data_IF_688619026997
#
_entry.id   IF_688619026997
#
_cell.length_a   1.000
_cell.length_b   1.000
_cell.length_c   1.000
_cell.angle_alpha   90.00
_cell.angle_beta   90.00
_cell.angle_gamma   90.00
#
_symmetry.space_group_name_H-M   'P 1'
#
loop_
_entity.id
_entity.type
_entity.pdbx_description
1 polymer ?
#
# COMPACT_ATOMS: atom_id res chain seq x y z
N UNK A 1 -29.36 -1.46 55.76
CA UNK A 1 -29.49 -2.56 54.01
C UNK A 1 -28.42 -1.71 53.32
N UNK A 2 -27.29 -2.91 52.81
CA UNK A 2 -26.38 -2.71 52.40
C UNK A 2 -27.10 -3.44 50.48
N UNK A 3 -27.00 -2.64 49.60
CA UNK A 3 -26.83 -2.37 48.22
C UNK A 3 -25.69 -3.13 47.48
N UNK A 4 -25.48 -4.84 47.63
CA UNK A 4 -24.37 -5.49 46.90
C UNK A 4 -24.51 -4.55 45.69
N UNK A 5 -23.24 -4.33 44.92
CA UNK A 5 -22.28 -4.00 43.87
C UNK A 5 -22.72 -5.08 43.03
N UNK A 6 -23.28 -5.22 41.96
CA UNK A 6 -23.11 -6.79 41.12
C UNK A 6 -21.98 -6.22 40.03
N UNK A 7 -20.63 -6.98 40.39
CA UNK A 7 -19.71 -7.30 39.56
C UNK A 7 -19.93 -8.31 38.78
N UNK A 8 -20.84 -7.80 37.44
CA UNK A 8 -20.72 -8.21 35.90
C UNK A 8 -19.62 -8.97 35.65
N UNK A 9 -18.55 -9.45 36.46
CA UNK A 9 -17.59 -9.81 35.90
C UNK A 9 -17.48 -11.32 34.72
N UNK A 10 -18.18 -11.32 33.38
CA UNK A 10 -17.99 -12.00 32.15
C UNK A 10 -16.45 -12.99 32.98
N UNK A 11 -16.63 -13.99 33.73
CA UNK A 11 -15.43 -15.03 33.58
C UNK A 11 -15.92 -16.38 32.79
N UNK A 12 -14.96 -16.31 31.83
CA UNK A 12 -14.86 -17.78 31.74
C UNK A 12 -15.29 -18.06 29.92
N UNK A 13 -14.04 -17.26 29.05
CA UNK A 13 -14.42 -18.07 27.68
C UNK A 13 -12.79 -17.76 27.06
N UNK A 14 -12.55 -18.30 26.74
CA UNK A 14 -11.41 -18.01 25.78
C UNK A 14 -11.02 -17.04 24.88
N UNK A 15 -10.28 -15.75 24.96
CA UNK A 15 -10.81 -14.64 23.96
C UNK A 15 -10.43 -15.08 22.68
N UNK A 16 -10.86 -14.97 21.84
CA UNK A 16 -10.34 -14.92 20.45
C UNK A 16 -9.27 -14.23 19.83
N UNK A 17 -8.15 -14.72 19.35
CA UNK A 17 -7.02 -13.34 19.29
C UNK A 17 -7.85 -11.98 18.76
N UNK A 18 -7.40 -11.32 19.18
CA UNK A 18 -7.94 -9.78 18.83
C UNK A 18 -7.69 -9.09 17.49
N UNK A 19 -8.58 -9.13 16.50
CA UNK A 19 -8.20 -9.29 15.42
C UNK A 19 -8.36 -7.46 14.45
N UNK A 20 -7.75 -6.76 14.18
CA UNK A 20 -7.90 -5.09 14.21
C UNK A 20 -8.80 -4.97 12.93
N UNK A 21 -9.83 -4.21 12.75
CA UNK A 21 -10.53 -3.37 11.95
C UNK A 21 -9.76 -3.17 10.56
N UNK A 22 -8.56 -3.13 10.84
CA UNK A 22 -8.06 -2.86 9.15
C UNK A 22 -7.72 -4.64 8.60
N UNK A 23 -6.99 -5.16 9.73
CA UNK A 23 -6.75 -6.16 9.31
C UNK A 23 -8.14 -7.37 8.22
N UNK A 24 -9.01 -7.16 9.07
CA UNK A 24 -10.41 -7.02 8.75
C UNK A 24 -11.16 -6.45 7.79
N UNK A 25 -10.47 -5.49 7.00
CA UNK A 25 -10.79 -4.80 5.92
C UNK A 25 -9.86 -4.91 4.84
N UNK A 26 -8.81 -5.64 4.63
CA UNK A 26 -7.75 -5.85 4.03
C UNK A 26 -6.75 -4.22 3.83
N UNK A 27 -7.04 -3.68 5.02
CA UNK A 27 -6.38 -2.40 4.82
C UNK A 27 -5.17 -1.90 5.81
N UNK A 28 -3.92 -1.62 5.03
CA UNK A 28 -2.67 -0.99 5.20
C UNK A 28 -3.17 0.20 7.00
N UNK A 29 -3.86 1.16 6.30
CA UNK A 29 -4.25 2.28 6.90
C UNK A 29 -4.98 2.17 8.20
N UNK A 30 -4.99 2.72 9.63
CA UNK A 30 -5.29 2.40 10.68
C UNK A 30 -6.92 2.97 11.13
N UNK A 31 -7.79 2.01 10.45
CA UNK A 31 -9.64 2.07 10.55
C UNK A 31 -9.93 2.47 12.11
N UNK A 32 -9.27 1.82 13.09
CA UNK A 32 -9.26 2.27 14.40
C UNK A 32 -9.00 3.87 15.05
N UNK A 33 -8.20 4.34 14.60
CA UNK A 33 -7.62 5.41 14.34
C UNK A 33 -8.25 6.83 13.94
N UNK A 34 -8.62 6.59 12.81
CA UNK A 34 -9.39 7.29 11.62
C UNK A 34 -10.97 7.33 12.32
N UNK A 35 -11.36 6.41 12.78
CA UNK A 35 -13.31 6.03 13.86
C UNK A 35 -12.69 6.97 14.81
N UNK A 36 -11.48 7.56 16.17
CA UNK A 36 -11.13 7.83 16.61
C UNK A 36 -11.57 9.43 16.36
N UNK A 37 -10.50 9.82 14.87
CA UNK A 37 -10.93 10.91 14.57
C UNK A 37 -11.98 11.90 13.94
N UNK A 38 -12.24 10.81 13.76
CA UNK A 38 -14.47 11.24 13.13
C UNK A 38 -15.18 11.77 14.44
N UNK A 39 -14.91 10.84 15.37
CA UNK A 39 -15.66 11.08 17.08
C UNK A 39 -14.81 12.78 17.98
N UNK A 40 -13.67 12.45 17.42
CA UNK A 40 -12.89 13.35 18.60
C UNK A 40 -13.55 15.07 17.60
N UNK A 41 -13.68 14.71 16.08
CA UNK A 41 -13.83 16.12 15.04
C UNK A 41 -14.96 16.78 15.19
N UNK A 42 -16.21 15.67 16.16
CA UNK A 42 -17.84 16.20 16.20
C UNK A 42 -18.23 16.45 14.27
N UNK A 43 -17.57 16.31 14.08
CA UNK A 43 -18.36 16.53 12.42
C UNK A 43 -20.02 15.63 12.27
N UNK A 44 -20.42 14.74 13.69
CA UNK A 44 -21.96 14.70 14.03
C UNK A 44 -22.24 13.68 15.45
N UNK A 45 -23.31 13.66 15.75
CA UNK A 45 -23.75 13.09 16.62
C UNK A 45 -23.08 11.55 16.98
N UNK A 46 -22.77 10.95 15.71
CA UNK A 46 -23.17 9.27 15.39
C UNK A 46 -22.53 9.12 13.96
N UNK A 47 -21.22 8.24 14.56
CA UNK A 47 -20.50 7.87 13.09
C UNK A 47 -20.98 6.49 13.32
N UNK A 48 -21.42 5.94 11.51
CA UNK A 48 -21.65 4.72 11.51
C UNK A 48 -20.46 3.48 11.28
N UNK A 49 -20.68 2.61 11.32
CA UNK A 49 -19.34 1.57 11.41
C UNK A 49 -18.84 1.47 10.14
N UNK A 50 -19.48 1.45 9.08
CA UNK A 50 -18.61 1.35 7.64
C UNK A 50 -18.50 2.91 7.28
N UNK A 51 -18.30 4.05 8.05
CA UNK A 51 -18.06 5.54 7.74
C UNK A 51 -16.32 5.35 7.96
N UNK A 52 -15.09 4.47 8.97
CA UNK A 52 -14.31 5.17 9.14
C UNK A 52 -13.55 3.73 8.22
N UNK A 53 -14.37 3.10 7.91
CA UNK A 53 -13.25 1.97 6.76
C UNK A 53 -13.38 2.69 5.32
N UNK A 54 -14.53 2.69 4.98
CA UNK A 54 -14.52 3.74 3.57
C UNK A 54 -13.50 5.26 4.07
N UNK A 55 -13.53 5.98 4.86
CA UNK A 55 -12.48 6.97 4.81
C UNK A 55 -11.59 6.58 4.84
N UNK A 56 -10.70 5.41 5.72
CA UNK A 56 -9.43 4.82 5.59
C UNK A 56 -8.96 4.25 4.16
N UNK A 57 -10.49 3.73 3.41
CA UNK A 57 -9.54 3.06 2.46
C UNK A 57 -9.37 4.43 1.06
N UNK A 58 -9.90 5.38 1.34
CA UNK A 58 -10.10 6.30 0.30
C UNK A 58 -8.21 7.17 0.46
N UNK A 59 -8.37 7.28 2.20
CA UNK A 59 -7.17 7.74 2.03
C UNK A 59 -5.70 6.94 1.63
N UNK A 60 -5.85 5.38 2.18
CA UNK A 60 -5.12 4.82 1.51
C UNK A 60 -4.73 5.00 -0.03
N UNK A 61 -5.74 4.62 -0.93
CA UNK A 61 -5.98 4.60 -2.25
C UNK A 61 -5.25 6.25 -2.81
N UNK A 62 -5.58 7.21 -2.13
CA UNK A 62 -4.73 8.46 -2.73
C UNK A 62 -3.77 8.88 -2.19
N UNK A 63 -2.75 8.20 -0.87
CA UNK A 63 -1.59 8.12 -0.33
C UNK A 63 -0.63 7.02 -1.35
N UNK A 64 -1.41 5.84 -2.05
CA UNK A 64 -0.61 5.14 -3.22
C UNK A 64 -0.69 5.75 -4.45
N UNK A 65 -1.53 6.35 -4.67
CA UNK A 65 -1.39 7.12 -6.30
C UNK A 65 -0.33 8.61 -5.95
N UNK A 66 -0.60 8.75 -5.05
CA UNK A 66 0.97 10.29 -5.19
C UNK A 66 2.30 9.25 -4.74
N UNK A 67 2.50 8.42 -3.74
CA UNK A 67 3.57 7.37 -3.58
C UNK A 67 4.00 7.21 -5.07
N UNK A 68 3.14 6.54 -5.78
CA UNK A 68 3.41 5.60 -6.76
C UNK A 68 3.95 6.41 -8.30
N UNK A 69 3.78 7.61 -8.35
CA UNK A 69 3.60 8.73 -9.61
C UNK A 69 4.77 9.54 -8.37
N UNK A 70 5.25 9.92 -7.07
CA UNK A 70 6.64 10.39 -6.47
C UNK A 70 7.64 9.57 -6.75
N UNK A 71 7.39 8.01 -6.99
CA UNK A 71 8.03 7.19 -6.82
C UNK A 71 8.67 7.00 -8.06
N UNK A 72 7.94 7.14 -8.87
CA UNK A 72 8.32 6.92 -10.42
C UNK A 72 9.32 8.42 -11.03
N UNK A 73 8.73 9.34 -9.98
CA UNK A 73 9.48 10.65 -10.25
C UNK A 73 10.79 10.78 -9.97
N UNK A 74 11.16 10.03 -8.90
CA UNK A 74 12.45 9.62 -8.25
C UNK A 74 13.32 8.85 -8.77
N UNK A 75 12.48 7.90 -9.34
CA UNK A 75 13.59 6.79 -10.34
C UNK A 75 13.57 7.63 -11.74
N UNK A 76 12.89 8.33 -12.34
CA UNK A 76 13.68 9.26 -13.29
C UNK A 76 14.45 10.10 -12.91
N UNK A 77 14.36 10.47 -11.94
CA UNK A 77 15.84 11.38 -11.22
C UNK A 77 16.70 10.96 -10.96
N UNK A 78 16.77 9.09 -11.06
CA UNK A 78 17.89 8.26 -10.48
C UNK A 78 18.27 8.29 -9.38
N UNK A 79 17.17 8.41 -8.28
CA UNK A 79 17.26 8.60 -6.78
C UNK A 79 16.28 7.45 -6.31
N UNK A 80 16.71 6.46 -5.21
CA UNK A 80 15.61 5.63 -4.88
C UNK A 80 15.40 6.48 -3.62
N UNK A 81 15.21 7.53 -3.23
CA UNK A 81 14.29 7.67 -1.94
C UNK A 81 13.41 9.41 -2.62
N UNK A 82 12.46 9.04 -2.60
CA UNK A 82 11.27 10.25 -2.91
C UNK A 82 11.89 11.56 -1.63
N UNK A 83 11.68 12.81 -2.36
CA UNK A 83 11.79 14.03 -1.78
C UNK A 83 10.74 14.92 -1.89
N UNK A 84 10.64 16.05 -1.37
CA UNK A 84 9.91 17.15 -1.79
C UNK A 84 9.61 17.55 -3.39
N UNK A 85 10.62 17.21 -4.07
CA UNK A 85 10.63 17.92 -5.28
C UNK A 85 10.16 16.64 -5.94
N UNK A 86 9.95 15.39 -5.69
CA UNK A 86 9.61 14.16 -6.51
C UNK A 86 8.05 14.07 -6.55
N UNK A 87 7.31 14.57 -4.91
CA UNK A 87 5.71 14.37 -4.63
C UNK A 87 5.68 16.02 -5.17
N UNK A 88 6.53 17.26 -5.68
CA UNK A 88 5.88 18.68 -6.56
C UNK A 88 6.27 17.98 -7.64
N UNK A 89 6.74 17.39 -8.55
CA UNK A 89 6.66 16.50 -9.74
C UNK A 89 5.71 16.03 -10.05
N UNK A 90 5.14 14.78 -9.37
CA UNK A 90 3.78 14.09 -9.55
C UNK A 90 2.79 14.87 -9.41
N UNK A 91 2.59 15.32 -8.60
CA UNK A 91 1.44 16.69 -8.51
C UNK A 91 1.08 17.21 -9.30
N UNK A 92 2.42 17.86 -9.82
CA UNK A 92 1.95 18.84 -10.85
C UNK A 92 1.91 18.26 -12.29
N UNK A 93 2.53 17.56 -12.70
CA UNK A 93 2.01 16.43 -13.76
C UNK A 93 0.80 16.19 -13.96
N UNK A 94 0.15 15.65 -12.86
CA UNK A 94 -1.04 14.77 -13.20
C UNK A 94 -2.37 15.56 -12.40
N UNK A 95 -2.92 15.72 -13.66
CA UNK A 95 -4.36 16.86 -13.52
C UNK A 95 -5.39 16.82 -12.29
N UNK A 96 -5.82 15.48 -12.03
CA UNK A 96 -6.31 15.06 -11.25
C UNK A 96 -6.22 15.78 -9.78
N UNK A 97 -4.20 15.23 -9.38
CA UNK A 97 -3.87 15.67 -8.00
C UNK A 97 -3.88 16.67 -8.00
N UNK A 98 -3.54 17.59 -9.08
CA UNK A 98 -3.03 18.98 -9.20
C UNK A 98 -4.54 19.96 -9.17
N UNK A 99 -5.39 19.21 -9.79
CA UNK A 99 -7.20 19.90 -9.02
C UNK A 99 -6.92 19.81 -7.70
N UNK A 100 -6.91 18.75 -6.64
CA UNK A 100 -7.45 18.17 -5.79
C UNK A 100 -6.46 18.97 -4.90
N UNK A 101 -5.16 19.26 -4.96
CA UNK A 101 -4.21 20.22 -4.19
C UNK A 101 -3.93 21.47 -4.46
N UNK A 102 -5.03 22.46 -5.14
CA UNK A 102 -4.81 23.74 -5.76
C UNK A 102 -4.97 24.14 -4.16
N UNK A 103 -4.19 24.85 -3.94
CA UNK A 103 -3.90 26.09 -3.19
C UNK A 103 -2.72 25.63 -2.00
N UNK A 104 -2.03 24.25 -1.83
CA UNK A 104 -1.66 23.53 -1.22
C UNK A 104 -0.03 24.08 -1.61
N UNK A 105 1.02 24.43 -0.30
CA UNK A 105 2.10 24.72 -0.93
C UNK A 105 2.95 23.49 -0.70
N UNK A 106 3.65 22.87 -1.56
CA UNK A 106 4.63 21.77 -1.12
C UNK A 106 5.88 22.53 -0.87
N UNK A 107 6.32 22.50 0.74
CA UNK A 107 7.51 22.73 1.02
C UNK A 107 8.87 22.03 0.19
N UNK A 108 9.81 22.69 -0.11
CA UNK A 108 10.96 22.18 -0.98
C UNK A 108 10.59 21.82 -1.83
N UNK A 109 9.39 21.72 -2.52
CA UNK A 109 9.34 21.15 -3.82
C UNK A 109 9.87 22.08 -5.20
N UNK A 110 9.92 23.09 -5.42
CA UNK A 110 10.41 23.86 -6.55
C UNK A 110 9.14 24.57 -7.14
N UNK A 111 9.40 24.65 -8.32
CA UNK A 111 8.01 24.37 -9.88
C UNK A 111 8.90 23.97 -10.77
N UNK A 112 7.63 23.60 -11.57
CA UNK A 112 7.85 22.54 -12.67
C UNK A 112 9.04 24.19 -13.42
N UNK A 113 9.79 22.99 -14.11
CA UNK A 113 10.09 23.53 -15.03
C UNK A 113 10.12 24.64 -16.74
N UNK A 114 9.69 25.58 -16.83
CA UNK A 114 8.87 26.19 -17.61
C UNK A 114 9.17 27.41 -17.94
N UNK A 115 9.75 27.75 -19.31
CA UNK A 115 10.06 29.79 -19.78
C UNK A 115 8.91 29.69 -20.69
N UNK A 116 8.37 30.91 -20.52
CA UNK A 116 8.03 31.57 -21.87
C UNK A 116 8.30 31.33 -23.14
N UNK A 117 7.58 30.82 -23.89
CA UNK A 117 8.65 31.03 -25.26
C UNK A 117 8.63 32.82 -25.60
N UNK A 118 8.00 33.59 -25.67
CA UNK A 118 8.62 34.94 -25.38
C UNK A 118 10.53 35.34 -24.73
N UNK A 119 10.82 34.22 -23.94
CA UNK A 119 12.32 34.65 -23.22
C UNK A 119 13.31 34.02 -23.65
N UNK A 120 12.77 33.25 -24.96
CA UNK A 120 13.85 32.03 -25.44
C UNK A 120 14.57 33.04 -25.94
N UNK A 121 15.52 32.89 -26.50
CA UNK A 121 16.44 33.64 -27.60
C UNK A 121 15.89 33.52 -29.02
N UNK A 122 15.77 34.72 -30.01
CA UNK A 122 15.38 34.20 -31.28
C UNK A 122 16.31 33.31 -31.79
N UNK A 123 15.73 32.59 -32.67
CA UNK A 123 16.64 31.48 -33.29
C UNK A 123 17.21 32.38 -34.24
N UNK A 124 18.52 32.69 -34.06
CA UNK A 124 19.56 33.21 -34.86
C UNK A 124 20.17 31.64 -35.87
N UNK A 125 19.92 31.85 -37.03
CA UNK A 125 20.51 31.09 -37.68
C UNK A 125 22.02 31.35 -38.35
N UNK A 126 22.75 31.29 -37.48
CA UNK A 126 24.01 31.14 -37.98
C UNK A 126 24.82 30.08 -37.59
N UNK A 127 26.27 29.21 -38.65
CA UNK A 127 26.77 28.46 -37.91
C UNK A 127 26.52 26.78 -37.79
N UNK A 128 26.52 26.61 -38.64
CA UNK A 128 27.23 24.47 -38.47
C UNK A 128 28.26 24.60 -37.88
N UNK A 129 28.45 24.51 -36.77
CA UNK A 129 29.58 23.50 -36.70
C UNK A 129 29.80 23.13 -35.04
N UNK A 130 30.07 21.54 -35.42
CA UNK A 130 29.56 20.33 -34.37
C UNK A 130 30.35 20.31 -33.01
N UNK A 131 29.67 20.07 -31.77
CA UNK A 131 29.83 19.10 -31.28
C UNK A 131 28.56 18.91 -29.98
N UNK A 132 29.20 17.26 -30.05
CA UNK A 132 28.40 16.47 -28.98
C UNK A 132 27.53 16.82 -27.67
N UNK A 133 26.30 16.96 -27.10
CA UNK A 133 25.55 17.39 -25.88
C UNK A 133 24.66 15.98 -25.88
N UNK A 134 24.41 15.07 -24.98
CA UNK A 134 24.04 14.06 -24.34
C UNK A 134 21.95 14.57 -24.78
N UNK A 135 21.57 13.45 -25.13
CA UNK A 135 20.44 13.68 -25.34
C UNK A 135 19.34 13.64 -24.10
N UNK A 136 18.48 14.84 -23.78
CA UNK A 136 17.36 14.80 -22.90
C UNK A 136 16.16 14.30 -23.93
N UNK A 137 15.80 12.81 -23.26
CA UNK A 137 14.22 12.65 -24.01
C UNK A 137 13.23 13.23 -23.51
N UNK A 138 12.68 13.80 -24.84
CA UNK A 138 11.07 14.33 -24.50
C UNK A 138 9.98 13.27 -24.33
N UNK A 139 9.07 12.63 -23.63
CA UNK A 139 8.05 12.05 -23.89
C UNK A 139 7.06 12.46 -24.36
N UNK A 140 6.58 12.70 -26.08
CA UNK A 140 4.99 12.34 -26.78
C UNK A 140 5.48 11.72 -28.03
N UNK A 141 4.61 10.54 -27.19
CA UNK A 141 3.65 9.63 -28.58
C UNK A 141 4.68 9.46 -29.57
N UNK A 142 4.70 7.95 -29.31
CA UNK A 142 4.42 6.90 -30.32
C UNK A 142 3.32 5.78 -30.28
N UNK A 143 2.53 5.85 -31.08
CA UNK A 143 1.91 4.74 -31.60
C UNK A 143 2.83 3.97 -32.93
N UNK A 144 2.66 2.99 -32.92
CA UNK A 144 3.24 2.27 -34.34
C UNK A 144 4.59 2.29 -34.54
N UNK A 145 4.85 0.87 -34.34
CA UNK A 145 5.71 -0.18 -34.84
C UNK A 145 5.78 -1.36 -34.25
N UNK A 146 4.65 -2.12 -34.35
CA UNK A 146 5.03 -3.79 -34.05
C UNK A 146 3.87 -4.51 -34.66
N UNK A 147 3.87 -4.49 -35.94
CA UNK A 147 3.72 -5.22 -36.98
C UNK A 147 4.72 -6.91 -37.52
N UNK A 148 4.74 -7.57 -37.03
CA UNK A 148 5.52 -8.72 -37.51
C UNK A 148 5.74 -9.64 -36.03
N UNK A 149 4.88 -10.28 -35.82
CA UNK A 149 5.25 -11.74 -35.27
C UNK A 149 4.06 -12.54 -34.60
N UNK A 150 3.20 -12.26 -35.41
CA UNK A 150 1.95 -13.58 -34.89
C UNK A 150 2.01 -14.40 -36.05
N UNK A 151 2.64 -15.39 -35.55
CA UNK A 151 2.09 -17.30 -36.03
C UNK A 151 3.40 -17.68 -35.27
N UNK A 152 2.63 -18.79 -35.33
CA UNK A 152 3.18 -20.10 -34.14
C UNK A 152 3.10 -19.97 -32.91
N UNK A 153 1.81 -19.91 -32.15
CA UNK A 153 1.48 -20.87 -31.01
C UNK A 153 0.87 -22.18 -31.12
N UNK A 154 1.05 -23.10 -30.43
CA UNK A 154 0.53 -24.59 -30.17
C UNK A 154 -0.71 -24.40 -29.51
N UNK A 155 -1.48 -24.97 -30.59
CA UNK A 155 -2.93 -25.13 -30.44
C UNK A 155 -3.41 -25.96 -28.97
N UNK A 156 -3.69 -25.24 -27.66
CA UNK A 156 -4.29 -25.91 -26.70
C UNK A 156 -5.59 -25.90 -26.36
N UNK A 157 -6.62 -26.80 -26.59
CA UNK A 157 -8.00 -27.05 -27.08
C UNK A 157 -8.40 -26.66 -25.82
N UNK A 158 -9.63 -26.45 -26.14
CA UNK A 158 -10.98 -26.31 -25.02
C UNK A 158 -11.10 -27.89 -24.61
N UNK A 159 -11.39 -28.35 -23.62
CA UNK A 159 -11.89 -29.43 -23.01
C UNK A 159 -12.40 -29.42 -21.51
N UNK A 160 -13.55 -28.60 -21.77
CA UNK A 160 -14.48 -28.59 -20.63
C UNK A 160 -15.68 -29.11 -21.24
N UNK A 161 -15.88 -30.34 -20.79
CA UNK A 161 -17.28 -31.04 -20.56
C UNK A 161 -16.57 -32.48 -20.61
N UNK A 162 -16.44 -33.08 -19.96
CA UNK A 162 -16.78 -34.66 -19.66
C UNK A 162 -16.27 -34.70 -18.15
N UNK A 163 -16.88 -34.92 -16.48
CA UNK A 163 -16.81 -35.47 -15.24
C UNK A 163 -17.61 -34.92 -14.59
N UNK A 164 -19.18 -35.85 -15.16
CA UNK A 164 -20.40 -36.07 -14.51
C UNK A 164 -20.47 -37.94 -13.77
N UNK A 165 -19.96 -38.22 -13.20
CA UNK A 165 -20.11 -39.66 -12.60
C UNK A 165 -19.37 -40.10 -11.66
N UNK A 166 -20.01 -41.09 -11.13
CA UNK A 166 -18.73 -41.78 -9.82
C UNK A 166 -18.51 -41.60 -8.48
N UNK A 167 -18.94 -41.23 -7.57
CA UNK A 167 -19.69 -42.24 -6.54
C UNK A 167 -18.18 -42.71 -5.80
N UNK A 168 -18.52 -42.61 -4.20
CA UNK A 168 -18.43 -42.87 -3.30
C UNK A 168 -17.11 -43.49 -2.42
N UNK A 169 -17.31 -42.95 -0.94
CA UNK A 169 -16.15 -43.88 0.26
C UNK A 169 -14.80 -43.08 0.25
N UNK A 170 -14.17 -42.46 0.91
CA UNK A 170 -13.87 -43.13 2.56
C UNK A 170 -13.19 -42.58 3.44
N UNK A 171 -13.57 -42.41 4.71
CA UNK A 171 -13.11 -42.55 5.74
C UNK A 171 -11.95 -41.06 6.06
N UNK A 172 -12.28 -40.07 7.00
CA UNK A 172 -11.56 -39.57 7.98
C UNK A 172 -10.29 -40.37 8.70
N UNK A 173 -8.94 -40.33 9.23
CA UNK A 173 -9.17 -39.95 10.87
C UNK A 173 -8.09 -38.91 11.20
N UNK A 174 -8.53 -37.92 12.29
CA UNK A 174 -8.15 -37.37 13.15
C UNK A 174 -6.89 -38.25 13.99
N UNK A 175 -5.31 -37.64 14.57
CA UNK A 175 -4.82 -38.03 15.31
C UNK A 175 -3.95 -36.90 15.11
N UNK A 176 -3.67 -36.24 16.40
CA UNK A 176 -2.41 -35.74 16.96
C UNK A 176 -1.12 -35.91 16.97
N UNK A 177 0.04 -35.11 16.85
CA UNK A 177 1.18 -36.14 17.20
C UNK A 177 1.43 -36.43 18.57
N UNK A 178 2.25 -37.11 18.94
CA UNK A 178 2.27 -37.42 20.07
C UNK A 178 3.10 -36.30 20.70
N UNK A 179 3.02 -36.68 22.24
CA UNK A 179 3.47 -36.00 23.48
C UNK A 179 4.96 -37.03 23.86
N UNK A 180 6.43 -36.30 24.22
CA UNK A 180 6.99 -36.94 24.81
C UNK A 180 7.44 -37.08 26.25
N UNK A 181 6.99 -37.69 27.04
CA UNK A 181 6.75 -37.54 28.59
C UNK A 181 7.91 -37.13 29.31
N UNK A 182 7.62 -36.02 30.22
CA UNK A 182 8.37 -36.19 31.40
C UNK A 182 8.78 -36.89 32.40
N UNK A 183 9.98 -36.84 32.87
CA UNK A 183 10.11 -36.41 34.40
C UNK A 183 11.81 -37.36 35.01
N UNK A 184 11.81 -37.39 35.75
CA UNK A 184 12.21 -35.76 36.84
C UNK A 184 13.51 -36.01 37.63
N UNK A 185 13.86 -34.44 38.20
CA UNK A 185 14.47 -33.96 39.35
C UNK A 185 15.34 -34.60 39.85
N UNK A 186 16.90 -34.01 40.45
CA UNK A 186 17.24 -33.54 41.60
C UNK A 186 18.58 -32.49 41.20
N UNK A 187 19.05 -31.91 42.23
CA UNK A 187 19.94 -31.21 43.15
C UNK A 187 20.33 -29.99 42.67
N UNK A 188 19.44 -29.16 43.79
CA UNK A 188 20.12 -28.09 44.49
C UNK A 188 21.47 -28.12 45.07
N UNK A 189 22.47 -27.07 44.86
CA UNK A 189 23.01 -26.69 45.39
C UNK A 189 23.99 -25.51 45.14
N UNK A 190 23.80 -24.38 46.24
CA UNK A 190 24.57 -23.30 45.97
C UNK A 190 26.06 -23.22 46.10
N UNK A 191 26.91 -22.04 45.34
CA UNK A 191 28.07 -22.16 46.03
C UNK A 191 28.11 -20.01 46.20
N UNK A 192 28.73 -19.83 47.10
CA UNK A 192 28.66 -18.40 47.43
C UNK A 192 30.10 -17.87 47.33
N UNK A 193 29.71 -16.95 46.74
CA UNK A 193 31.56 -15.96 45.95
C UNK A 193 32.33 -15.96 47.73
N UNK A 194 33.74 -15.68 47.67
CA UNK A 194 34.27 -15.64 48.76
C UNK A 194 35.88 -15.49 48.01
N UNK A 195 36.48 -14.11 48.15
CA UNK A 195 37.96 -13.74 47.94
C UNK A 195 38.62 -13.49 46.53
#
# INVERSE_FOLDING_TARGET
METAKGFRGRIGGGRKKAVSKSTRAGLQFPVGRICRFMKAGRYADRIGTGAPIYMAAVLEYLAAEVLELAGNAARDNKKTRISPRHVLLAVKNDEELEKLLKGVTIASGGVLPQINPVLLPKETTSSKVSSKAPKLVNPTTNKSSFSAAVENAPDFGNEANDAASDVADNASPNSPPKELASSPSSGVSAVSATT
#
